data_IF_344330659628
#
_entry.id   IF_344330659628
#
_cell.length_a   1.000
_cell.length_b   1.000
_cell.length_c   1.000
_cell.angle_alpha   90.00
_cell.angle_beta   90.00
_cell.angle_gamma   90.00
#
_symmetry.space_group_name_H-M   'P 1'
#
loop_
_entity.id
_entity.type
_entity.pdbx_description
1 polymer ?
#
# COMPACT_ATOMS: atom_id res chain seq x y z
N UNK A 1 8.60 21.22 1.62
CA UNK A 1 7.45 20.09 2.14
C UNK A 1 6.80 19.73 1.02
N UNK A 2 7.12 18.52 0.27
CA UNK A 2 6.32 18.32 -0.73
C UNK A 2 4.92 17.89 -0.77
N UNK A 3 4.55 17.75 0.56
CA UNK A 3 2.87 17.89 0.70
C UNK A 3 1.97 18.33 1.79
N UNK A 4 2.81 20.00 1.73
CA UNK A 4 2.04 21.11 2.13
C UNK A 4 0.51 21.15 2.19
N UNK A 5 -0.38 21.25 2.70
CA UNK A 5 -2.02 21.31 2.64
C UNK A 5 -2.29 20.28 1.89
N UNK A 6 -1.73 19.28 1.55
CA UNK A 6 -2.37 18.10 1.34
C UNK A 6 -3.03 17.05 2.20
N UNK A 7 -3.99 16.10 1.35
CA UNK A 7 -4.64 15.04 2.75
C UNK A 7 -4.45 13.52 1.94
N UNK A 8 -4.19 12.72 2.29
CA UNK A 8 -3.78 11.57 2.36
C UNK A 8 -5.10 10.66 3.06
N UNK A 9 -4.88 9.55 2.46
CA UNK A 9 -5.73 8.36 2.87
C UNK A 9 -4.61 6.97 2.38
N UNK A 10 -4.23 6.29 4.12
CA UNK A 10 -3.02 5.57 4.28
C UNK A 10 -4.19 3.71 4.67
N UNK A 11 -4.39 3.13 3.39
CA UNK A 11 -5.04 1.76 3.97
C UNK A 11 -3.68 0.69 4.74
N UNK A 12 -4.11 0.59 6.02
CA UNK A 12 -3.17 -0.79 6.18
C UNK A 12 -1.76 -0.01 7.03
N UNK A 13 -1.88 1.44 7.21
CA UNK A 13 -1.24 2.72 7.70
C UNK A 13 -1.05 2.48 9.05
N UNK A 14 -1.24 1.44 9.90
CA UNK A 14 -1.05 1.21 11.25
C UNK A 14 0.09 0.23 11.75
N UNK A 15 1.18 0.33 10.60
CA UNK A 15 2.45 -0.84 10.40
C UNK A 15 2.96 -0.81 8.72
N UNK A 16 4.37 -1.36 9.73
CA UNK A 16 5.32 -1.78 7.94
C UNK A 16 5.57 -0.41 7.49
N UNK A 17 5.31 -0.77 5.72
CA UNK A 17 5.28 0.64 4.76
C UNK A 17 3.96 1.61 5.14
N UNK A 18 2.77 1.19 5.08
CA UNK A 18 1.71 2.14 5.66
C UNK A 18 1.96 2.64 6.96
N UNK A 19 2.36 2.98 7.81
CA UNK A 19 3.05 3.16 8.90
C UNK A 19 4.14 4.64 8.44
N UNK A 20 4.67 3.74 8.18
CA UNK A 20 6.46 4.57 7.58
C UNK A 20 5.70 5.98 6.95
N UNK A 21 5.06 5.53 5.96
CA UNK A 21 4.59 6.37 4.68
C UNK A 21 3.16 7.49 5.03
N UNK A 22 2.72 7.32 6.14
CA UNK A 22 1.70 8.19 7.04
C UNK A 22 2.70 9.14 7.57
N UNK A 23 3.38 8.38 8.42
CA UNK A 23 4.26 9.31 9.01
C UNK A 23 5.64 10.09 8.17
N UNK A 24 5.94 10.31 6.92
CA UNK A 24 6.90 11.18 5.97
C UNK A 24 6.01 12.26 5.82
N UNK A 25 4.41 11.71 5.34
CA UNK A 25 3.63 12.28 4.53
C UNK A 25 3.35 13.56 5.53
N UNK A 26 3.11 13.13 6.94
CA UNK A 26 2.62 14.07 7.90
C UNK A 26 3.83 15.19 8.15
N UNK A 27 5.23 14.42 8.28
CA UNK A 27 6.63 15.24 8.50
C UNK A 27 6.86 16.47 7.08
N UNK A 28 6.59 15.89 6.40
CA UNK A 28 6.90 16.48 4.88
C UNK A 28 5.27 17.58 4.85
N UNK A 29 4.48 18.05 5.65
CA UNK A 29 3.88 19.01 5.61
C UNK A 29 1.68 18.80 5.66
N UNK A 30 1.79 17.01 5.17
CA UNK A 30 0.19 16.77 5.02
C UNK A 30 -0.33 16.58 5.96
N UNK A 31 -1.70 15.78 5.78
CA UNK A 31 -3.00 15.54 7.08
C UNK A 31 -2.71 14.01 6.33
N UNK A 32 -3.54 13.24 7.18
CA UNK A 32 -3.36 11.72 7.09
C UNK A 32 -5.03 10.91 7.73
N UNK A 33 -5.51 10.20 6.60
CA UNK A 33 -6.36 9.51 7.36
C UNK A 33 -5.97 8.00 7.40
N UNK A 34 -5.73 7.36 8.71
CA UNK A 34 -4.79 5.71 8.64
C UNK A 34 -6.42 5.29 9.07
N UNK A 35 -6.33 3.94 8.01
CA UNK A 35 -7.08 2.87 7.71
C UNK A 35 -6.66 1.68 7.90
N UNK A 36 -6.93 0.96 9.28
CA UNK A 36 -6.82 -0.27 10.12
C UNK A 36 -7.68 -1.17 10.38
N UNK A 37 -8.09 -2.59 10.64
CA UNK A 37 -8.50 -3.04 11.15
C UNK A 37 -8.84 -3.18 12.25
N UNK A 38 -7.43 -3.02 13.18
CA UNK A 38 -7.31 -2.71 14.92
C UNK A 38 -7.27 -1.42 14.98
N UNK A 39 -8.59 -1.04 15.37
CA UNK A 39 -8.84 0.42 15.67
C UNK A 39 -7.46 1.07 17.13
N UNK A 40 -7.82 0.13 17.94
CA UNK A 40 -7.14 0.77 18.69
C UNK A 40 -5.20 0.77 18.71
N UNK A 41 -5.20 0.44 17.70
CA UNK A 41 -3.63 -0.32 17.24
C UNK A 41 -3.08 1.15 16.29
N UNK A 42 -4.60 1.25 15.44
CA UNK A 42 -4.35 2.50 14.29
C UNK A 42 -4.14 3.88 15.12
N UNK A 43 -5.32 4.13 16.21
CA UNK A 43 -5.13 5.02 16.90
C UNK A 43 -3.42 5.50 17.90
N UNK A 44 -3.03 4.33 18.18
CA UNK A 44 -1.44 4.53 19.00
C UNK A 44 -0.47 5.06 18.24
N UNK A 45 -0.72 4.40 16.64
CA UNK A 45 -0.07 4.69 15.75
C UNK A 45 0.02 6.63 15.39
N UNK A 46 -1.69 6.93 14.78
CA UNK A 46 -1.52 8.08 14.79
C UNK A 46 -1.63 9.19 16.32
N UNK A 47 -1.39 8.62 17.60
CA UNK A 47 -1.01 9.57 18.70
C UNK A 47 0.31 9.65 18.47
N UNK A 48 1.02 8.48 18.11
CA UNK A 48 2.76 8.42 17.86
C UNK A 48 3.26 9.07 16.81
N UNK A 49 2.59 9.69 15.12
CA UNK A 49 2.37 10.18 14.20
C UNK A 49 2.54 11.92 14.88
N UNK A 50 1.42 11.70 15.29
CA UNK A 50 0.72 13.60 16.06
C UNK A 50 0.11 13.56 17.01
N UNK A 51 0.52 13.78 18.14
CA UNK A 51 -0.01 13.71 19.93
C UNK A 51 -1.00 14.84 19.77
N UNK A 52 -0.98 15.68 18.48
CA UNK A 52 -2.36 16.73 19.06
C UNK A 52 -3.32 16.62 18.26
N UNK A 53 -4.00 15.07 17.10
CA UNK A 53 -4.56 14.94 16.54
C UNK A 53 -5.02 15.87 15.29
N UNK A 54 -4.43 17.07 14.96
CA UNK A 54 -5.11 17.28 13.99
C UNK A 54 -4.87 17.64 12.99
N UNK A 55 -3.65 16.79 12.45
CA UNK A 55 -3.02 15.84 11.05
C UNK A 55 -3.36 14.93 10.65
N UNK A 56 -3.73 13.92 11.70
CA UNK A 56 -3.68 12.46 11.57
C UNK A 56 -5.12 12.26 12.38
N UNK A 57 -5.93 10.96 11.77
CA UNK A 57 -7.13 11.06 12.30
C UNK A 57 -7.20 9.48 11.48
N UNK A 58 -8.00 8.50 12.76
CA UNK A 58 -7.82 7.20 12.47
C UNK A 58 -9.66 6.73 12.04
N UNK A 59 -10.15 6.00 10.61
CA UNK A 59 -11.10 5.24 10.58
C UNK A 59 -10.42 3.56 10.54
N UNK A 60 -10.95 3.17 11.11
CA UNK A 60 -11.04 1.70 11.58
C UNK A 60 -12.01 0.92 10.74
N UNK A 61 -11.65 -0.11 10.31
CA UNK A 61 -12.44 -1.10 9.84
C UNK A 61 -11.81 -2.29 8.58
N UNK A 62 -12.24 -3.13 7.93
CA UNK A 62 -12.10 -4.27 7.21
C UNK A 62 -11.94 -3.86 5.69
N UNK A 63 -10.83 -3.25 5.20
CA UNK A 63 -11.00 -2.25 3.88
C UNK A 63 -11.37 -3.58 2.72
N UNK A 64 -11.61 -5.04 2.94
CA UNK A 64 -11.87 -6.18 2.23
C UNK A 64 -13.81 -5.63 2.10
N UNK A 65 -14.18 -4.96 2.61
CA UNK A 65 -15.60 -4.59 2.17
C UNK A 65 -15.72 -3.15 1.41
N UNK A 66 -16.45 -2.96 0.85
CA UNK A 66 -16.31 -1.46 -0.12
C UNK A 66 -17.32 -0.81 0.50
N UNK A 67 -17.99 -0.55 1.84
CA UNK A 67 -18.20 0.54 2.55
C UNK A 67 -17.21 1.17 3.75
N UNK A 68 -16.33 0.05 3.88
CA UNK A 68 -14.80 0.89 4.47
C UNK A 68 -14.39 1.68 3.65
N UNK A 69 -13.70 1.28 2.58
CA UNK A 69 -13.63 2.36 1.58
C UNK A 69 -14.20 3.77 0.99
N UNK A 70 -15.69 3.45 1.16
CA UNK A 70 -16.81 4.89 1.36
C UNK A 70 -16.47 5.64 2.55
N UNK A 71 -16.20 5.02 3.79
CA UNK A 71 -16.07 5.61 5.48
C UNK A 71 -14.79 5.99 5.01
N UNK A 72 -13.91 5.68 5.05
CA UNK A 72 -12.69 6.17 4.97
C UNK A 72 -12.21 7.68 4.35
N UNK A 73 -12.56 7.22 2.78
CA UNK A 73 -12.60 8.65 2.06
C UNK A 73 -13.95 9.88 2.46
N UNK A 74 -15.07 9.64 3.21
CA UNK A 74 -15.30 10.43 3.42
C UNK A 74 -15.37 10.81 4.82
N UNK A 75 -13.97 10.31 5.84
CA UNK A 75 -13.42 10.97 6.97
C UNK A 75 -12.59 11.93 6.58
N UNK A 76 -11.50 11.80 5.26
CA UNK A 76 -10.78 12.60 4.94
C UNK A 76 -11.80 13.78 4.59
N UNK A 77 -12.69 13.95 3.94
CA UNK A 77 -13.44 15.11 3.14
C UNK A 77 -13.89 15.28 4.87
N UNK A 78 -14.55 14.99 5.64
CA UNK A 78 -15.05 15.60 6.73
C UNK A 78 -14.50 16.19 7.56
N UNK A 79 -13.26 15.94 7.65
CA UNK A 79 -12.25 16.09 8.99
C UNK A 79 -11.29 17.38 8.03
N UNK A 80 -10.76 17.00 6.56
CA UNK A 80 -9.86 17.72 6.15
C UNK A 80 -10.51 18.87 4.87
N UNK A 81 -11.51 18.47 4.26
CA UNK A 81 -12.25 19.07 3.19
C UNK A 81 -11.75 18.61 2.25
N UNK A 82 -10.44 17.67 1.78
CA UNK A 82 -10.40 17.31 0.73
C UNK A 82 -9.70 15.86 0.67
N UNK A 83 -9.15 14.97 -0.19
CA UNK A 83 -8.59 14.07 -0.58
C UNK A 83 -7.37 14.41 -1.94
N UNK A 84 -6.24 14.45 -1.78
CA UNK A 84 -5.29 14.64 -3.36
C UNK A 84 -4.57 13.47 -2.96
N UNK A 85 -4.56 12.14 -2.26
CA UNK A 85 -3.64 11.29 -2.26
C UNK A 85 -4.42 9.90 -1.56
N UNK A 86 -4.25 8.63 -2.42
CA UNK A 86 -4.73 7.42 -1.90
C UNK A 86 -3.47 6.81 -2.08
N UNK A 87 -2.65 6.43 -0.78
CA UNK A 87 -1.57 5.02 -0.63
C UNK A 87 -2.82 3.77 -0.24
N UNK A 88 -2.96 3.22 -1.23
CA UNK A 88 -3.49 1.62 -1.33
C UNK A 88 -2.52 0.71 -0.89
N UNK A 89 -2.59 0.51 -0.08
CA UNK A 89 -1.40 0.04 1.02
C UNK A 89 -1.85 -1.54 1.28
N UNK A 90 -2.77 -1.76 1.85
CA UNK A 90 -3.28 -3.18 2.87
C UNK A 90 -2.92 -3.63 2.22
N UNK A 91 -2.75 -5.02 2.53
CA UNK A 91 -2.35 -6.54 2.57
C UNK A 91 -1.93 -7.46 3.43
N UNK A 92 -2.13 -8.38 2.98
CA UNK A 92 -1.53 -9.57 3.55
C UNK A 92 -0.80 -10.54 2.53
N UNK A 93 0.12 -11.23 3.54
CA UNK A 93 1.28 -12.01 2.94
C UNK A 93 0.93 -13.68 4.07
N UNK A 94 0.79 -14.74 3.19
CA UNK A 94 1.04 -15.72 3.86
C UNK A 94 1.56 -16.70 2.92
N UNK A 95 2.73 -18.16 3.35
CA UNK A 95 3.05 -18.62 2.03
C UNK A 95 2.33 -20.16 2.32
N UNK A 96 1.63 -20.51 1.05
CA UNK A 96 0.93 -22.34 0.92
C UNK A 96 1.24 -22.74 -0.31
N UNK A 97 1.58 -23.70 0.07
CA UNK A 97 2.04 -24.90 -0.98
C UNK A 97 0.21 -24.70 -1.96
N UNK A 98 0.13 -24.78 -3.63
CA UNK A 98 -0.90 -24.61 -4.23
C UNK A 98 -1.55 -25.35 -4.07
N UNK A 99 -1.13 -27.31 -3.86
CA UNK A 99 -1.99 -27.82 -4.05
C UNK A 99 -2.60 -27.60 -2.03
N UNK A 100 -2.44 -27.15 -1.46
CA UNK A 100 -2.76 -27.20 0.02
C UNK A 100 -4.14 -25.84 0.41
N UNK A 101 -4.11 -25.11 -0.71
CA UNK A 101 -4.76 -23.28 -0.97
C UNK A 101 -6.39 -24.13 -0.79
N UNK A 102 -6.49 -23.49 0.62
CA UNK A 102 -8.21 -23.98 0.87
C UNK A 102 -9.16 -22.43 0.06
N UNK A 103 -10.22 -22.77 -0.36
CA UNK A 103 -11.08 -21.22 -0.80
C UNK A 103 -11.15 -20.16 0.14
N UNK A 104 -11.04 -20.34 1.25
CA UNK A 104 -11.65 -19.23 2.05
C UNK A 104 -10.49 -18.74 2.39
N UNK A 105 -8.88 -19.10 1.62
CA UNK A 105 -7.31 -18.45 1.43
C UNK A 105 -7.55 -17.57 0.57
N UNK A 106 -7.93 -18.36 -0.08
CA UNK A 106 -8.19 -17.76 -1.80
C UNK A 106 -8.74 -16.61 -1.42
N UNK A 107 -10.16 -16.45 -1.24
CA UNK A 107 -11.27 -15.68 -1.14
C UNK A 107 -10.81 -14.40 -0.19
N UNK A 108 -9.75 -14.48 0.57
CA UNK A 108 -9.43 -13.78 1.43
C UNK A 108 -8.62 -12.71 1.20
N UNK A 109 -7.07 -13.56 -0.13
CA UNK A 109 -6.42 -13.07 -0.49
C UNK A 109 -7.09 -11.57 -1.44
N UNK A 110 -7.68 -12.34 -2.44
CA UNK A 110 -8.13 -11.69 -3.56
C UNK A 110 -9.60 -10.77 -2.84
N UNK A 111 -10.10 -10.94 -2.13
CA UNK A 111 -10.93 -9.74 -0.79
C UNK A 111 -9.95 -8.81 -0.63
N UNK A 112 -9.17 -8.99 0.37
CA UNK A 112 -8.35 -7.32 0.93
C UNK A 112 -7.35 -6.78 0.21
N UNK A 113 -6.60 -8.03 -1.07
CA UNK A 113 -5.27 -7.14 -1.56
C UNK A 113 -6.29 -6.92 -3.20
N UNK A 114 -7.25 -7.62 -3.74
CA UNK A 114 -7.62 -6.93 -4.60
C UNK A 114 -9.15 -6.25 -5.10
N UNK A 115 -9.66 -7.04 -4.56
CA UNK A 115 -11.69 -6.27 -4.07
C UNK A 115 -10.99 -5.03 -3.26
N UNK A 116 -10.52 -5.29 -2.05
CA UNK A 116 -10.24 -3.97 -1.51
C UNK A 116 -9.58 -2.59 -1.95
N UNK A 117 -8.69 -3.18 -2.51
CA UNK A 117 -7.85 -1.93 -3.38
C UNK A 117 -8.92 -1.25 -4.51
N UNK A 118 -9.66 -2.01 -5.30
CA UNK A 118 -10.42 -1.88 -6.33
C UNK A 118 -11.73 -1.26 -5.83
N UNK A 119 -12.14 -1.11 -4.67
CA UNK A 119 -13.41 0.06 -4.16
C UNK A 119 -12.80 0.87 -3.62
N UNK A 120 -11.66 1.01 -2.71
CA UNK A 120 -10.80 2.32 -2.01
C UNK A 120 -10.40 2.81 -2.90
N UNK A 121 -9.94 2.57 -4.12
CA UNK A 121 -9.50 3.28 -5.21
C UNK A 121 -10.92 3.99 -6.32
N UNK A 122 -11.61 3.20 -6.57
CA UNK A 122 -12.77 3.60 -6.58
C UNK A 122 -13.68 5.20 -5.88
N UNK A 123 -13.98 4.69 -4.57
CA UNK A 123 -14.40 5.98 -3.54
C UNK A 123 -13.57 7.44 -3.53
N UNK A 124 -12.15 6.77 -3.74
CA UNK A 124 -11.27 7.99 -3.85
C UNK A 124 -11.24 8.66 -5.37
N UNK A 125 -11.66 7.80 -6.04
CA UNK A 125 -10.94 8.49 -7.73
C UNK A 125 -12.40 9.20 -7.71
N UNK A 126 -13.72 8.64 -7.30
CA UNK A 126 -14.67 9.76 -7.20
C UNK A 126 -15.10 11.32 -6.42
N UNK A 127 -14.16 10.79 -5.74
CA UNK A 127 -14.08 12.19 -4.15
C UNK A 127 -12.99 12.92 -5.17
N UNK A 128 -12.37 12.52 -6.10
CA UNK A 128 -10.72 13.38 -6.29
C UNK A 128 -11.72 13.69 -7.58
N UNK A 129 -12.71 13.65 -8.59
CA UNK A 129 -13.20 13.67 -9.77
C UNK A 129 -13.56 15.16 -9.45
N UNK A 130 -14.50 14.77 -8.61
CA UNK A 130 -16.04 15.75 -7.62
C UNK A 130 -15.14 16.92 -7.27
N UNK A 131 -14.22 17.25 -6.59
CA UNK A 131 -13.90 18.27 -6.32
C UNK A 131 -12.98 18.70 -7.60
N UNK A 132 -12.64 18.62 -8.60
CA UNK A 132 -12.29 19.07 -9.75
C UNK A 132 -9.93 19.40 -9.97
N UNK A 133 -9.98 18.97 -8.54
CA UNK A 133 -8.17 18.81 -8.40
C UNK A 133 -7.71 18.23 -8.93
N UNK A 134 -8.01 17.36 -9.12
CA UNK A 134 -7.05 15.56 -9.68
C UNK A 134 -6.87 14.80 -8.24
N UNK A 135 -5.93 14.23 -8.97
CA UNK A 135 -4.93 13.33 -7.34
C UNK A 135 -3.58 12.62 -7.95
N UNK A 136 -3.52 11.65 -6.96
CA UNK A 136 -2.71 10.46 -7.35
C UNK A 136 -3.35 8.99 -6.27
N UNK A 137 -3.21 8.34 -6.91
CA UNK A 137 -3.56 7.02 -6.36
C UNK A 137 -2.29 6.02 -6.64
N UNK A 138 -1.63 5.33 -5.24
CA UNK A 138 -0.36 4.15 -5.26
C UNK A 138 -0.48 3.17 -4.91
N UNK A 139 -0.44 2.27 -5.69
CA UNK A 139 -1.14 1.05 -4.99
C UNK A 139 0.44 0.49 -4.48
N UNK A 140 0.71 -0.38 -3.62
CA UNK A 140 1.36 -1.56 -3.42
C UNK A 140 0.90 -2.65 -3.76
N UNK A 141 1.88 -2.82 -4.84
CA UNK A 141 1.82 -4.02 -5.05
C UNK A 141 3.07 -5.34 -4.70
N UNK A 142 3.26 -6.13 -5.90
CA UNK A 142 4.71 -6.61 -5.27
C UNK A 142 5.53 -7.49 -6.36
N UNK A 143 6.88 -7.75 -6.48
CA UNK A 143 7.26 -8.46 -7.54
C UNK A 143 6.87 -10.08 -7.46
N UNK A 144 6.22 -10.80 -7.07
CA UNK A 144 5.40 -11.88 -6.68
C UNK A 144 4.40 -11.54 -7.71
N UNK A 145 3.65 -10.96 -8.45
CA UNK A 145 3.19 -10.53 -9.36
C UNK A 145 3.87 -10.36 -10.66
N UNK A 146 5.44 -10.56 -10.80
CA UNK A 146 5.81 -10.28 -11.94
C UNK A 146 6.90 -11.38 -12.33
N UNK A 147 7.22 -12.43 -11.06
CA UNK A 147 8.05 -13.74 -11.25
C UNK A 147 7.64 -14.52 -10.00
N UNK A 148 7.72 -15.83 -9.79
CA UNK A 148 7.66 -16.73 -8.87
C UNK A 148 8.45 -16.88 -8.29
N UNK A 149 9.01 -17.39 -7.16
CA UNK A 149 10.40 -17.50 -6.00
C UNK A 149 9.87 -19.10 -5.22
N UNK A 150 10.89 -20.08 -5.68
CA UNK A 150 10.02 -21.25 -5.23
C UNK A 150 10.08 -21.05 -3.94
N UNK A 151 11.19 -20.61 -3.02
CA UNK A 151 11.30 -20.28 -1.63
C UNK A 151 9.89 -20.02 -0.75
N UNK A 152 9.00 -19.46 -1.49
CA UNK A 152 7.37 -18.76 -0.91
C UNK A 152 6.49 -18.94 -1.94
N UNK A 153 5.79 -20.33 -1.89
CA UNK A 153 4.99 -20.53 -2.88
C UNK A 153 3.68 -20.03 -2.35
N UNK A 154 3.02 -18.96 -3.41
CA UNK A 154 2.06 -17.60 -3.39
C UNK A 154 1.35 -17.71 -4.14
N UNK A 155 0.59 -18.38 -4.55
CA UNK A 155 0.38 -18.33 -6.37
C UNK A 155 -1.13 -17.64 -5.94
N UNK A 156 -1.97 -17.62 -4.77
CA UNK A 156 -2.89 -17.08 -4.70
C UNK A 156 -3.26 -15.25 -4.47
N UNK A 157 -1.59 -15.16 -3.62
CA UNK A 157 -1.32 -13.98 -3.24
C UNK A 157 -0.37 -13.27 -4.61
N UNK A 158 0.11 -14.16 -5.03
CA UNK A 158 0.48 -13.43 -6.75
C UNK A 158 -0.43 -13.57 -7.88
N UNK A 159 -1.45 -13.82 -7.87
CA UNK A 159 -2.83 -13.45 -8.95
C UNK A 159 -3.81 -12.84 -8.22
N UNK A 160 -3.26 -12.01 -6.84
CA UNK A 160 -4.44 -11.08 -6.60
C UNK A 160 -3.35 -9.80 -6.67
N UNK A 161 -2.14 -9.85 -6.62
CA UNK A 161 -1.35 -9.13 -6.38
C UNK A 161 -1.12 -8.72 -8.31
N UNK A 162 -0.82 -9.71 -9.06
CA UNK A 162 -1.23 -9.47 -10.27
C UNK A 162 -2.39 -8.38 -10.91
N UNK A 163 -3.54 -8.87 -10.26
CA UNK A 163 -4.41 -7.96 -10.89
C UNK A 163 -4.24 -6.86 -10.22
N UNK A 164 -3.51 -6.37 -9.32
CA UNK A 164 -3.59 -4.51 -8.46
C UNK A 164 -2.48 -4.47 -9.55
N UNK A 165 -1.70 -4.98 -10.46
CA UNK A 165 -0.95 -4.03 -11.50
C UNK A 165 -1.66 -3.93 -12.87
N UNK A 166 -2.58 -4.79 -13.20
CA UNK A 166 -3.48 -4.77 -14.19
C UNK A 166 -4.26 -3.55 -14.17
N UNK A 167 -5.13 -3.59 -12.54
CA UNK A 167 -5.99 -2.53 -12.45
C UNK A 167 -5.17 -1.12 -12.25
N UNK A 168 -3.75 -0.96 -12.36
CA UNK A 168 -2.84 0.05 -12.32
C UNK A 168 -3.18 0.77 -13.69
N UNK A 169 -2.56 0.13 -14.64
CA UNK A 169 -2.36 0.39 -16.05
C UNK A 169 -4.06 1.12 -16.40
N UNK A 170 -4.96 0.29 -15.92
CA UNK A 170 -6.67 0.38 -16.59
C UNK A 170 -6.59 1.98 -15.97
N UNK A 171 -6.65 1.84 -14.86
CA UNK A 171 -6.99 3.33 -14.23
C UNK A 171 -6.27 4.35 -14.56
N UNK A 172 -5.16 4.12 -14.89
CA UNK A 172 -4.22 5.13 -15.02
C UNK A 172 -4.56 5.85 -16.49
N UNK A 173 -4.97 4.89 -17.35
CA UNK A 173 -5.60 5.41 -18.72
C UNK A 173 -6.92 6.08 -18.48
N UNK A 174 -8.41 5.29 -17.72
CA UNK A 174 -9.60 5.80 -17.57
C UNK A 174 -9.25 7.36 -16.85
N UNK A 175 -8.58 7.69 -15.73
CA UNK A 175 -8.51 8.70 -14.71
C UNK A 175 -8.24 9.71 -15.26
N UNK A 176 -7.14 9.61 -15.89
CA UNK A 176 -6.33 11.25 -16.57
C UNK A 176 -7.20 12.03 -17.30
N UNK A 177 -8.47 11.69 -17.99
CA UNK A 177 -9.51 12.67 -17.92
C UNK A 177 -9.91 13.56 -16.83
N UNK A 178 -9.39 13.07 -15.55
CA UNK A 178 -9.66 13.69 -14.73
C UNK A 178 -8.47 13.85 -13.51
N UNK A 179 -7.93 14.40 -14.24
CA UNK A 179 -6.18 14.53 -13.77
C UNK A 179 -6.13 14.08 -12.73
N UNK A 180 -6.40 12.63 -12.70
CA UNK A 180 -5.87 11.91 -11.34
C UNK A 180 -5.21 10.42 -12.32
N UNK A 181 -3.55 10.66 -11.20
CA UNK A 181 -2.37 9.43 -11.97
C UNK A 181 -2.18 8.40 -10.86
N UNK A 182 -2.46 7.41 -11.67
CA UNK A 182 -2.61 6.45 -10.79
C UNK A 182 -1.25 5.25 -11.42
N UNK A 183 -0.46 4.66 -9.88
CA UNK A 183 1.09 4.11 -10.52
C UNK A 183 0.95 2.74 -9.21
N UNK A 184 1.96 2.51 -8.99
CA UNK A 184 2.39 1.13 -8.22
C UNK A 184 3.59 0.84 -8.13
N UNK A 185 4.29 0.68 -7.12
CA UNK A 185 4.97 0.12 -6.31
C UNK A 185 4.96 -1.65 -6.71
N UNK A 186 5.90 -2.37 -7.15
CA UNK A 186 6.19 -3.71 -6.82
C UNK A 186 7.53 -3.75 -5.97
N UNK A 187 7.36 -3.51 -4.41
CA UNK A 187 8.20 -4.14 -3.86
C UNK A 187 8.69 -5.92 -3.65
N UNK A 188 10.17 -5.62 -3.64
CA UNK A 188 11.01 -7.10 -3.26
C UNK A 188 10.97 -7.50 -1.61
N UNK A 189 11.26 -8.17 -1.12
CA UNK A 189 11.31 -8.45 0.65
C UNK A 189 11.48 -7.42 1.54
N UNK A 190 11.09 -6.51 1.61
CA UNK A 190 10.90 -5.63 2.94
C UNK A 190 10.14 -5.90 4.38
N UNK A 191 11.27 -5.28 5.23
CA UNK A 191 11.58 -6.14 6.74
C UNK A 191 10.10 -5.37 7.95
N UNK A 192 8.80 -6.30 7.16
CA UNK A 192 7.98 -5.76 7.79
C UNK A 192 6.62 -6.53 9.25
N UNK A 193 6.01 -5.91 9.73
CA UNK A 193 5.44 -7.19 10.60
C UNK A 193 4.52 -8.10 10.18
N UNK A 194 4.79 -8.24 8.85
CA UNK A 194 3.78 -9.05 8.15
C UNK A 194 4.41 -10.57 8.56
N UNK A 195 5.57 -10.91 8.70
CA UNK A 195 5.67 -12.09 8.61
C UNK A 195 5.30 -12.31 10.53
N UNK A 196 5.50 -11.58 11.00
CA UNK A 196 4.71 -11.92 12.31
C UNK A 196 3.47 -12.64 12.69
N UNK A 197 2.79 -12.84 11.39
CA UNK A 197 1.64 -13.40 11.17
C UNK A 197 1.51 -15.09 10.62
N UNK A 198 2.89 -15.15 10.49
CA UNK A 198 3.56 -16.82 10.39
C UNK A 198 4.00 -17.40 10.82
N UNK A 199 5.05 -16.35 11.35
CA UNK A 199 6.24 -17.18 11.86
C UNK A 199 6.38 -16.30 13.81
N UNK A 200 6.98 -17.26 14.34
CA UNK A 200 7.07 -16.43 15.60
C UNK A 200 8.58 -15.55 15.24
N UNK A 201 9.09 -14.73 16.21
CA UNK A 201 9.72 -13.52 16.50
C UNK A 201 11.31 -14.84 16.12
N UNK A 202 11.44 -15.72 16.60
CA UNK A 202 12.62 -16.40 16.55
C UNK A 202 12.82 -16.93 14.91
N UNK A 203 11.50 -17.26 14.44
CA UNK A 203 11.52 -17.70 12.78
C UNK A 203 11.78 -16.34 12.09
N UNK A 204 11.62 -15.04 12.69
CA UNK A 204 11.33 -14.02 11.44
C UNK A 204 13.07 -13.97 11.94
N UNK A 205 13.47 -13.74 12.73
CA UNK A 205 15.45 -13.62 13.09
C UNK A 205 16.17 -14.31 12.25
N UNK A 206 15.42 -15.53 12.24
CA UNK A 206 16.57 -16.65 11.67
C UNK A 206 16.22 -16.73 10.04
N UNK A 207 14.90 -16.33 9.62
CA UNK A 207 14.24 -16.41 7.76
C UNK A 207 15.02 -15.17 6.82
N UNK A 208 14.94 -13.73 7.91
CA UNK A 208 14.81 -12.49 7.00
C UNK A 208 16.14 -12.65 6.59
N UNK A 209 17.25 -12.83 7.36
CA UNK A 209 18.23 -12.35 6.78
C UNK A 209 19.28 -13.34 5.42
N UNK A 210 17.97 -14.75 5.32
CA UNK A 210 18.69 -15.42 3.96
C UNK A 210 17.83 -14.88 2.89
N UNK A 211 17.29 -14.17 3.01
CA UNK A 211 16.65 -13.15 1.66
C UNK A 211 17.55 -12.35 1.23
N UNK A 212 18.64 -11.56 1.68
CA UNK A 212 19.66 -10.70 1.45
C UNK A 212 20.20 -11.44 -0.02
N UNK A 213 20.69 -12.50 -0.05
CA UNK A 213 21.32 -12.71 -0.89
C UNK A 213 20.08 -12.62 -2.09
N UNK A 214 19.27 -13.04 -2.21
CA UNK A 214 18.06 -12.89 -3.06
C UNK A 214 18.16 -11.48 -3.97
N UNK A 215 18.81 -10.01 -3.11
CA UNK A 215 18.62 -8.95 -3.09
C UNK A 215 20.25 -8.34 -4.13
N UNK A 216 20.00 -8.12 -5.41
CA UNK A 216 21.45 -7.64 -5.79
C UNK A 216 22.13 -6.33 -4.76
N UNK A 217 21.23 -6.03 -4.64
CA UNK A 217 21.84 -4.44 -3.40
C UNK A 217 22.38 -5.63 -1.64
N UNK A 218 22.39 -6.46 -1.86
CA UNK A 218 22.99 -7.35 -0.82
C UNK A 218 22.03 -7.59 0.63
N UNK A 219 20.86 -6.94 0.73
CA UNK A 219 20.26 -6.96 1.96
C UNK A 219 18.60 -6.51 1.63
N UNK A 220 17.71 -7.38 2.16
CA UNK A 220 16.07 -6.62 2.20
C UNK A 220 16.04 -5.12 2.52
N UNK A 221 14.94 -5.18 1.63
CA UNK A 221 13.95 -3.59 1.92
C UNK A 221 13.75 -3.17 3.39
N UNK A 222 13.75 -2.16 3.79
CA UNK A 222 12.92 -1.75 4.68
C UNK A 222 11.61 -1.28 4.46
N UNK A 223 10.99 -0.61 5.14
CA UNK A 223 9.83 0.35 5.55
C UNK A 223 10.12 1.71 4.55
N UNK A 224 10.98 2.05 4.93
CA UNK A 224 11.48 3.70 4.03
C UNK A 224 11.97 3.42 3.42
N UNK A 225 12.43 2.44 2.59
CA UNK A 225 12.85 2.07 0.96
C UNK A 225 11.63 2.72 0.01
N UNK A 226 10.77 1.42 0.97
CA UNK A 226 9.43 1.18 0.05
C UNK A 226 8.23 2.64 0.01
N UNK A 227 8.42 3.09 1.13
CA UNK A 227 7.87 5.00 1.49
C UNK A 227 7.71 5.61 0.87
N UNK A 228 9.85 6.18 0.67
CA UNK A 228 9.93 6.92 -1.06
C UNK A 228 9.41 6.76 -1.78
N UNK A 229 9.62 5.39 -2.43
CA UNK A 229 8.90 5.70 -3.61
C UNK A 229 7.54 5.87 -3.87
N UNK A 230 7.33 5.53 -2.81
CA UNK A 230 5.17 5.77 -3.22
C UNK A 230 5.34 6.93 -2.53
N UNK A 231 6.21 7.52 -1.78
CA UNK A 231 6.05 9.55 -1.88
C UNK A 231 6.31 9.83 -2.98
N UNK A 232 7.12 9.63 -3.80
CA UNK A 232 7.37 10.31 -4.91
C UNK A 232 6.20 10.00 -5.80
N UNK A 233 5.97 9.03 -6.13
CA UNK A 233 5.15 8.56 -7.26
C UNK A 233 3.54 9.01 -6.37
N UNK A 234 3.25 9.73 -5.49
CA UNK A 234 2.23 10.62 -5.25
C UNK A 234 2.39 12.42 -5.10
N UNK A 235 3.86 12.65 -5.23
CA UNK A 235 4.39 13.85 -5.61
C UNK A 235 4.13 14.57 -6.93
N UNK A 236 4.19 15.55 -6.59
CA UNK A 236 4.39 16.75 -7.50
C UNK A 236 5.11 16.55 -8.62
N UNK A 237 6.44 16.41 -8.33
CA UNK A 237 7.93 15.52 -8.80
C UNK A 237 7.50 14.32 -9.86
N UNK A 238 6.34 13.49 -9.94
CA UNK A 238 6.12 12.42 -10.65
C UNK A 238 4.81 12.80 -11.31
N UNK A 239 4.51 14.18 -11.82
CA UNK A 239 3.56 14.56 -12.34
C UNK A 239 3.10 14.27 -13.92
N UNK A 240 4.09 13.68 -14.14
CA UNK A 240 4.07 12.94 -15.93
C UNK A 240 4.36 11.79 -16.09
N UNK A 241 4.32 11.00 -14.69
CA UNK A 241 4.52 9.46 -14.23
C UNK A 241 2.98 8.90 -13.61
N UNK A 242 2.27 7.88 -14.75
CA UNK A 242 0.90 7.89 -14.93
C UNK A 242 0.95 6.40 -15.34
N UNK A 243 0.34 5.01 -14.80
CA UNK A 243 0.04 3.38 -15.23
C UNK A 243 1.95 2.78 -14.93
N UNK A 244 2.79 2.97 -14.25
CA UNK A 244 3.87 2.50 -13.93
C UNK A 244 3.98 1.51 -13.05
N UNK A 245 4.18 0.21 -12.96
CA UNK A 245 4.68 -0.75 -12.25
C UNK A 245 6.03 -0.09 -11.39
N UNK A 246 6.58 0.09 -10.69
CA UNK A 246 7.95 0.55 -10.02
C UNK A 246 8.68 -0.10 -9.38
N UNK A 247 9.47 -1.38 -9.58
CA UNK A 247 10.21 -2.07 -8.70
C UNK A 247 11.08 -1.98 -7.64
N UNK A 248 10.90 -1.84 -6.78
CA UNK A 248 11.19 -1.35 -5.33
C UNK A 248 11.47 -2.87 -4.83
N UNK A 249 12.92 -3.47 -5.13
CA UNK A 249 13.54 -5.05 -4.77
C UNK A 249 14.79 -5.05 -5.24
N UNK A 250 15.65 -3.61 -4.61
CA UNK A 250 17.20 -4.17 -4.74
C UNK A 250 17.39 -4.71 -5.76
N UNK A 251 17.21 -4.91 -7.08
CA UNK A 251 17.42 -5.56 -8.46
C UNK A 251 16.87 -6.85 -8.27
N UNK A 252 16.08 -7.53 -7.74
CA UNK A 252 16.01 -8.75 -8.04
C UNK A 252 15.27 -9.36 -9.55
N UNK A 253 14.25 -7.92 -9.78
CA UNK A 253 13.92 -7.83 -10.94
C UNK A 253 14.43 -7.76 -12.31
N UNK A 254 15.84 -7.26 -12.11
CA UNK A 254 16.80 -6.55 -12.94
C UNK A 254 17.66 -8.01 -13.67
N UNK A 255 17.41 -9.18 -13.57
CA UNK A 255 18.16 -9.80 -13.47
C UNK A 255 18.28 -11.02 -12.52
N UNK A 256 19.48 -12.43 -12.71
CA UNK A 256 20.10 -13.38 -11.97
C UNK A 256 21.42 -12.48 -12.56
N UNK A 257 22.00 -13.03 -10.75
CA UNK A 257 23.59 -13.08 -10.73
C UNK A 257 24.10 -14.73 -11.05
#
# INVERSE_FOLDING_TARGET
MRFQNKVALVTGGASGIGKEVATRFVTEGGSVVINGRDGAKAEGVAHEIDPTGKRVVVQAGDIALPATGEAVVKTAIDRFGRLDVLFNNAGIFTPKPFLEVEEAEYDRFLGIILKGKFFAAQAAAKAMKDSGRGGAIVQTGSMWALQAIGATPSAAYSAAKAGVHALTKNLAIELAPYKIRVNAIAPGVIETPVFNTFLTPEQVAAVLPTFNAMHPLGRNGQPADAAEALLFLASDQASFITGVVLPVDGGVMAGRQ
#
